data_IF_609576692975
#
_entry.id   IF_609576692975
#
_cell.length_a   1.000
_cell.length_b   1.000
_cell.length_c   1.000
_cell.angle_alpha   90.00
_cell.angle_beta   90.00
_cell.angle_gamma   90.00
#
_symmetry.space_group_name_H-M   'P 1'
#
loop_
_entity.id
_entity.type
_entity.pdbx_description
1 polymer ?
#
# COMPACT_ATOMS: atom_id res chain seq x y z
N UNK A 1 1.10 55.33 38.55
CA UNK A 1 1.54 56.23 38.06
C UNK A 1 1.22 56.54 36.65
N UNK A 2 -0.53 57.11 36.10
CA UNK A 2 -0.26 57.33 35.32
C UNK A 2 -0.67 56.89 33.92
N UNK A 3 -1.84 56.33 33.47
CA UNK A 3 -2.99 56.61 32.87
C UNK A 3 -3.42 56.88 31.42
N UNK A 4 -4.10 55.67 31.06
CA UNK A 4 -4.97 55.64 30.05
C UNK A 4 -5.07 56.80 29.25
N UNK A 5 -5.80 56.74 27.59
CA UNK A 5 -6.88 56.82 27.24
C UNK A 5 -7.08 55.36 26.70
N UNK A 6 -8.61 54.39 26.48
CA UNK A 6 -9.42 53.78 26.11
C UNK A 6 -9.92 54.94 25.31
N UNK A 7 -9.87 54.83 23.85
CA UNK A 7 -11.43 55.13 23.21
C UNK A 7 -10.66 54.32 21.84
N UNK A 8 -11.11 53.87 20.71
CA UNK A 8 -12.42 54.08 19.66
C UNK A 8 -12.20 52.29 19.46
N UNK A 9 -13.46 51.78 19.76
CA UNK A 9 -14.11 50.42 19.09
C UNK A 9 -15.53 50.49 19.34
N UNK A 10 -16.01 51.58 18.61
CA UNK A 10 -17.67 51.42 18.14
C UNK A 10 -17.47 51.73 16.97
N UNK A 11 -17.96 51.11 15.69
CA UNK A 11 -18.67 51.55 14.77
C UNK A 11 -18.68 50.92 13.27
N UNK A 12 -18.67 49.45 13.57
CA UNK A 12 -18.91 49.03 11.82
C UNK A 12 -20.39 47.68 12.14
N UNK A 13 -21.60 48.71 12.17
CA UNK A 13 -22.57 48.14 12.29
C UNK A 13 -23.13 48.02 10.74
N UNK A 14 -23.50 46.80 10.48
CA UNK A 14 -24.93 45.94 9.63
C UNK A 14 -24.74 47.39 8.96
N UNK A 15 -24.77 47.15 7.23
CA UNK A 15 -25.19 47.54 6.20
C UNK A 15 -26.42 46.47 5.81
N UNK A 16 -27.56 46.84 5.81
CA UNK A 16 -28.84 46.09 5.23
C UNK A 16 -28.75 45.98 3.75
N UNK A 17 -29.14 45.00 3.34
CA UNK A 17 -29.04 44.90 1.96
C UNK A 17 -31.06 45.35 1.50
N UNK A 18 -30.97 46.46 1.43
CA UNK A 18 -32.48 46.60 1.28
C UNK A 18 -32.92 47.66 0.58
N UNK A 19 -32.04 48.22 -0.62
CA UNK A 19 -32.41 49.67 -1.59
C UNK A 19 -32.93 48.97 -2.79
N UNK A 20 -34.63 48.63 -3.01
CA UNK A 20 -35.55 48.35 -3.96
C UNK A 20 -34.78 49.89 -5.01
N UNK A 21 -34.23 49.52 -5.95
CA UNK A 21 -34.40 50.48 -7.40
C UNK A 21 -35.70 50.02 -7.84
N UNK A 22 -36.28 50.96 -7.68
CA UNK A 22 -37.20 51.30 -9.10
C UNK A 22 -36.19 51.43 -10.47
N UNK A 23 -37.13 50.79 -11.51
CA UNK A 23 -36.48 51.63 -13.06
C UNK A 23 -36.54 50.52 -14.04
N UNK A 24 -37.36 50.34 -14.44
CA UNK A 24 -37.49 50.26 -16.02
C UNK A 24 -37.49 48.63 -16.63
N UNK A 25 -38.18 47.68 -16.79
CA UNK A 25 -38.85 46.98 -17.47
C UNK A 25 -38.06 47.15 -18.93
N UNK A 26 -36.66 46.71 -19.07
CA UNK A 26 -35.90 46.87 -20.32
C UNK A 26 -36.84 45.30 -21.27
N UNK A 27 -37.69 45.38 -22.01
CA UNK A 27 -37.94 44.19 -22.86
C UNK A 27 -36.86 43.90 -23.82
N UNK A 28 -36.34 42.68 -23.85
CA UNK A 28 -35.59 42.05 -24.77
C UNK A 28 -35.30 42.58 -26.24
N UNK A 29 -35.22 43.41 -27.33
CA UNK A 29 -35.17 43.55 -28.31
C UNK A 29 -35.14 41.30 -29.07
N UNK A 30 -35.80 41.62 -30.15
CA UNK A 30 -35.65 40.11 -30.73
C UNK A 30 -34.42 39.72 -31.10
N UNK A 31 -33.17 40.61 -31.49
CA UNK A 31 -31.74 39.91 -31.47
C UNK A 31 -31.09 39.10 -30.11
N UNK A 32 -31.53 39.61 -29.61
CA UNK A 32 -31.23 39.32 -28.12
C UNK A 32 -31.52 37.39 -27.82
N UNK A 33 -32.84 37.58 -28.14
CA UNK A 33 -33.25 36.28 -27.80
C UNK A 33 -32.39 35.21 -28.69
N UNK A 34 -32.09 35.29 -30.03
CA UNK A 34 -31.57 34.80 -30.74
C UNK A 34 -29.94 34.26 -30.68
N UNK A 35 -29.20 35.26 -29.90
CA UNK A 35 -27.88 34.89 -29.77
C UNK A 35 -27.77 34.25 -28.39
N UNK A 36 -28.62 34.41 -27.30
CA UNK A 36 -28.43 33.35 -26.01
C UNK A 36 -28.96 32.09 -26.38
N UNK A 37 -29.86 32.03 -27.56
CA UNK A 37 -30.30 30.26 -27.67
C UNK A 37 -29.38 29.76 -28.71
N UNK A 38 -28.88 30.44 -29.50
CA UNK A 38 -27.47 30.06 -30.07
C UNK A 38 -26.32 29.65 -29.16
N UNK A 39 -25.99 30.34 -28.38
CA UNK A 39 -24.88 30.10 -27.33
C UNK A 39 -24.80 28.76 -26.58
N UNK A 40 -26.71 28.68 -26.13
CA UNK A 40 -27.36 27.74 -25.58
C UNK A 40 -27.30 26.55 -26.27
N UNK A 41 -27.46 26.51 -27.62
CA UNK A 41 -27.39 25.46 -28.44
C UNK A 41 -25.84 24.49 -28.61
N UNK A 42 -24.90 25.72 -29.04
CA UNK A 42 -23.48 25.14 -29.05
C UNK A 42 -23.18 24.56 -27.76
N UNK A 43 -23.54 24.95 -26.48
CA UNK A 43 -22.96 24.50 -25.82
C UNK A 43 -23.76 23.26 -24.73
N UNK A 44 -24.90 22.99 -25.46
CA UNK A 44 -25.14 21.78 -25.58
C UNK A 44 -25.09 20.47 -26.61
N UNK A 45 -24.30 20.99 -27.30
CA UNK A 45 -23.93 20.13 -28.62
C UNK A 45 -22.27 19.71 -27.96
N UNK A 46 -21.67 20.70 -27.42
CA UNK A 46 -20.32 20.39 -26.81
C UNK A 46 -20.51 19.42 -25.92
N UNK A 47 -21.39 19.68 -24.61
CA UNK A 47 -21.47 18.41 -23.86
C UNK A 47 -22.15 17.40 -24.31
N UNK A 48 -22.81 17.48 -25.34
CA UNK A 48 -23.44 15.89 -26.07
C UNK A 48 -22.26 15.23 -26.84
N UNK A 49 -21.50 15.99 -27.64
CA UNK A 49 -20.45 15.73 -27.79
C UNK A 49 -19.37 15.26 -27.24
N UNK A 50 -18.92 16.09 -25.81
CA UNK A 50 -18.30 15.69 -25.04
C UNK A 50 -18.74 13.92 -24.05
N UNK A 51 -20.55 14.43 -23.97
CA UNK A 51 -20.64 12.90 -23.55
C UNK A 51 -20.55 11.79 -24.70
N UNK A 52 -20.95 11.96 -25.81
CA UNK A 52 -20.63 10.88 -26.55
C UNK A 52 -19.35 10.43 -26.97
N UNK A 53 -18.19 11.19 -26.97
CA UNK A 53 -16.77 10.87 -26.57
C UNK A 53 -16.07 10.01 -25.63
N UNK A 54 -16.95 10.77 -24.67
CA UNK A 54 -16.78 9.80 -23.44
C UNK A 54 -17.63 8.45 -23.16
N UNK A 55 -18.78 7.87 -24.18
CA UNK A 55 -19.02 7.15 -24.01
C UNK A 55 -18.34 6.35 -25.01
N UNK A 56 -18.14 6.43 -26.27
CA UNK A 56 -17.06 5.88 -27.31
C UNK A 56 -16.23 5.79 -26.95
N UNK A 57 -15.38 6.60 -25.75
CA UNK A 57 -13.71 6.04 -25.30
C UNK A 57 -14.26 4.91 -24.19
N UNK A 58 -14.99 5.20 -23.71
CA UNK A 58 -15.51 3.89 -22.90
C UNK A 58 -15.70 2.56 -23.45
N UNK A 59 -16.37 2.92 -24.34
CA UNK A 59 -17.08 1.71 -25.03
C UNK A 59 -15.61 0.78 -25.91
N UNK A 60 -14.70 1.41 -26.57
CA UNK A 60 -13.51 1.40 -26.83
C UNK A 60 -12.78 0.55 -26.14
N UNK A 61 -12.47 0.99 -24.69
CA UNK A 61 -11.33 0.38 -23.67
C UNK A 61 -12.43 -0.37 -22.41
N UNK A 62 -13.73 -0.32 -22.86
CA UNK A 62 -14.67 -1.27 -21.68
C UNK A 62 -13.80 -3.10 -21.81
N UNK A 63 -13.80 -3.17 -23.40
CA UNK A 63 -13.03 -4.74 -23.18
C UNK A 63 -11.80 -4.88 -22.19
N UNK A 64 -10.90 -4.20 -21.95
CA UNK A 64 -9.41 -4.22 -20.82
C UNK A 64 -9.70 -4.05 -19.53
N UNK A 65 -10.24 -2.62 -19.44
CA UNK A 65 -10.15 -2.22 -18.11
C UNK A 65 -12.01 -2.06 -17.40
N UNK A 66 -12.70 -2.37 -18.40
CA UNK A 66 -14.25 -2.88 -18.08
C UNK A 66 -14.19 -3.18 -16.61
N UNK A 67 -14.72 -3.23 -15.80
CA UNK A 67 -16.03 -3.98 -14.36
C UNK A 67 -16.59 -4.98 -15.07
N UNK A 68 -16.35 -6.02 -13.96
CA UNK A 68 -16.85 -7.66 -14.62
C UNK A 68 -18.70 -7.26 -14.87
N UNK A 69 -19.00 -7.91 -15.80
CA UNK A 69 -20.63 -7.24 -16.24
C UNK A 69 -21.73 -7.89 -15.16
N UNK A 70 -21.16 -8.89 -14.21
CA UNK A 70 -22.23 -9.52 -13.20
C UNK A 70 -21.74 -8.94 -11.92
N UNK A 71 -22.81 -8.54 -11.39
CA UNK A 71 -22.87 -8.42 -9.99
C UNK A 71 -22.94 -9.79 -9.52
N UNK A 72 -21.68 -10.14 -8.31
CA UNK A 72 -21.62 -11.42 -7.61
C UNK A 72 -22.78 -11.48 -6.54
N UNK A 73 -23.87 -12.56 -6.72
CA UNK A 73 -24.63 -12.55 -5.79
C UNK A 73 -24.25 -13.04 -4.45
N UNK A 74 -25.16 -12.92 -3.41
CA UNK A 74 -24.25 -12.98 -2.08
C UNK A 74 -23.77 -14.43 -1.89
N UNK A 75 -24.53 -15.38 -2.51
CA UNK A 75 -24.63 -16.82 -2.23
C UNK A 75 -22.87 -17.32 -3.10
N UNK A 76 -22.81 -16.70 -4.15
CA UNK A 76 -21.61 -16.79 -4.58
C UNK A 76 -20.17 -16.38 -4.20
N UNK A 77 -21.08 -15.07 -3.60
CA UNK A 77 -19.75 -14.72 -2.74
C UNK A 77 -19.00 -15.13 -1.39
N UNK A 78 -20.16 -15.70 -0.58
CA UNK A 78 -19.95 -16.29 0.17
C UNK A 78 -19.36 -18.05 0.32
N UNK A 79 -19.67 -18.86 -0.85
CA UNK A 79 -19.00 -19.35 -1.81
C UNK A 79 -17.58 -19.17 -1.47
N UNK A 80 -17.46 -18.40 -2.71
CA UNK A 80 -16.08 -17.54 -2.66
C UNK A 80 -15.06 -17.31 -1.74
N UNK A 81 -16.06 -16.65 -0.16
CA UNK A 81 -15.21 -16.65 0.92
C UNK A 81 -14.50 -17.69 1.60
N UNK A 82 -15.39 -18.69 1.21
CA UNK A 82 -15.52 -20.16 1.90
C UNK A 82 -14.24 -20.99 1.46
N UNK A 83 -14.69 -20.86 -0.21
CA UNK A 83 -13.14 -21.33 -0.80
C UNK A 83 -11.47 -21.03 -0.73
N UNK A 84 -11.49 -19.47 -0.41
CA UNK A 84 -10.32 -18.96 0.16
C UNK A 84 -10.45 -18.65 1.00
N UNK A 85 -11.11 -19.25 2.29
CA UNK A 85 -10.78 -19.57 3.63
C UNK A 85 -10.23 -21.00 4.06
N UNK A 86 -11.02 -21.84 3.24
CA UNK A 86 -10.30 -23.69 3.02
C UNK A 86 -8.93 -23.73 2.29
N UNK A 87 -8.93 -22.98 1.52
CA UNK A 87 -7.66 -23.08 0.42
C UNK A 87 -6.72 -22.31 1.51
N UNK A 88 -6.72 -21.28 2.31
CA UNK A 88 -5.96 -20.97 3.32
C UNK A 88 -5.35 -21.48 4.35
N UNK A 89 -6.61 -22.20 4.68
CA UNK A 89 -6.40 -23.16 5.81
C UNK A 89 -5.50 -24.46 5.24
N UNK A 90 -6.14 -25.17 4.67
CA UNK A 90 -5.79 -26.17 3.89
C UNK A 90 -3.80 -25.73 3.47
N UNK A 91 -3.24 -24.44 3.32
CA UNK A 91 -2.17 -23.67 2.62
C UNK A 91 -1.45 -24.27 4.77
N UNK A 92 -1.82 -23.46 5.49
CA UNK A 92 -1.17 -23.42 6.81
C UNK A 92 -1.60 -24.57 7.24
N UNK A 93 -1.81 -25.74 7.55
CA UNK A 93 -1.51 -26.75 8.02
C UNK A 93 -0.95 -27.53 7.04
N UNK A 94 -0.31 -27.58 5.85
CA UNK A 94 0.11 -28.08 4.76
C UNK A 94 1.32 -27.53 5.15
N UNK A 95 1.78 -26.45 5.00
CA UNK A 95 3.02 -25.87 4.99
C UNK A 95 3.30 -24.61 6.18
N UNK A 96 2.83 -24.62 6.90
CA UNK A 96 2.77 -23.35 7.77
C UNK A 96 2.34 -21.98 7.29
N UNK A 97 2.40 -21.29 8.08
CA UNK A 97 2.32 -19.75 7.93
C UNK A 97 3.33 -18.79 6.96
N UNK A 98 4.25 -19.65 6.35
CA UNK A 98 5.00 -19.42 4.97
C UNK A 98 4.32 -19.57 3.65
N UNK A 99 3.56 -18.06 3.25
CA UNK A 99 3.21 -17.82 2.01
C UNK A 99 4.13 -17.38 1.32
N UNK A 100 4.62 -17.87 0.46
CA UNK A 100 5.37 -17.60 -0.74
C UNK A 100 4.11 -16.87 -1.74
N UNK A 101 4.64 -16.40 -2.65
CA UNK A 101 4.23 -15.92 -3.88
C UNK A 101 2.96 -16.83 -5.14
N UNK A 102 4.04 -17.97 -4.99
CA UNK A 102 3.18 -19.10 -5.65
C UNK A 102 2.19 -19.72 -5.05
N UNK A 103 2.82 -19.78 -3.59
CA UNK A 103 1.44 -20.80 -3.12
C UNK A 103 0.57 -19.93 -2.38
N UNK A 104 0.20 -18.35 -2.51
CA UNK A 104 -0.45 -17.71 -2.67
C UNK A 104 -1.60 -17.37 -3.75
N UNK A 105 -0.91 -17.44 -5.01
CA UNK A 105 -1.32 -17.65 -6.34
C UNK A 105 -2.27 -19.10 -6.01
N UNK A 106 -2.11 -19.94 -5.81
CA UNK A 106 -3.44 -20.83 -5.48
C UNK A 106 -4.30 -20.64 -5.02
N UNK A 107 -4.25 -20.38 -3.47
CA UNK A 107 -5.02 -19.56 -2.39
C UNK A 107 -6.09 -19.03 -3.02
N UNK A 108 -5.72 -17.70 -3.91
CA UNK A 108 -6.62 -17.23 -4.36
C UNK A 108 -7.15 -17.36 -5.66
N UNK A 109 -6.63 -18.32 -6.60
CA UNK A 109 -7.17 -18.96 -7.39
C UNK A 109 -8.34 -19.64 -7.01
N UNK A 110 -8.73 -20.59 -6.02
CA UNK A 110 -10.09 -21.30 -5.47
C UNK A 110 -11.12 -20.24 -5.36
N UNK A 111 -11.18 -19.15 -4.92
CA UNK A 111 -12.53 -18.29 -5.22
C UNK A 111 -12.20 -17.67 -6.19
N UNK A 112 -11.44 -17.50 -6.96
CA UNK A 112 -11.34 -17.58 -8.47
C UNK A 112 -12.06 -18.17 -9.80
N UNK A 113 -12.28 -19.49 -9.53
CA UNK A 113 -13.06 -20.86 -9.72
C UNK A 113 -14.23 -20.72 -9.49
N UNK A 114 -14.65 -20.58 -8.13
CA UNK A 114 -15.95 -20.37 -7.77
C UNK A 114 -16.92 -19.20 -8.11
N UNK A 115 -16.42 -18.05 -8.54
CA UNK A 115 -16.38 -16.96 -9.28
C UNK A 115 -16.68 -17.59 -11.06
N UNK A 116 -16.21 -18.33 -11.28
CA UNK A 116 -16.48 -18.88 -13.17
C UNK A 116 -15.61 -17.70 -13.67
N UNK A 117 -14.30 -17.18 -12.97
CA UNK A 117 -12.93 -16.31 -13.36
C UNK A 117 -11.48 -16.43 -13.27
N UNK A 118 -11.56 -17.94 -13.84
CA UNK A 118 -10.00 -18.59 -12.89
C UNK A 118 -9.41 -18.16 -14.54
N UNK A 119 -9.64 -18.33 -15.59
CA UNK A 119 -8.72 -17.66 -16.76
C UNK A 119 -8.65 -16.63 -16.73
N UNK A 120 -8.91 -15.57 -16.24
CA UNK A 120 -8.94 -14.59 -16.66
C UNK A 120 -8.13 -14.08 -15.11
N UNK A 121 -8.19 -14.55 -14.33
CA UNK A 121 -7.12 -14.12 -12.93
C UNK A 121 -5.87 -14.95 -13.31
N UNK A 122 -5.88 -16.05 -13.87
CA UNK A 122 -4.24 -16.81 -14.09
C UNK A 122 -3.99 -15.67 -14.97
N UNK A 123 -4.19 -15.21 -16.54
CA UNK A 123 -4.19 -14.39 -17.43
C UNK A 123 -3.09 -13.14 -16.81
N UNK A 124 -3.97 -12.16 -15.37
CA UNK A 124 -3.89 -11.08 -15.07
C UNK A 124 -2.35 -11.31 -13.56
N UNK A 125 -2.65 -12.59 -12.84
CA UNK A 125 -1.94 -12.71 -11.85
C UNK A 125 -0.78 -13.23 -12.13
N UNK A 126 -0.70 -13.93 -13.30
CA UNK A 126 0.65 -14.89 -13.04
C UNK A 126 1.32 -14.31 -13.90
N UNK A 127 1.44 -13.60 -14.71
CA UNK A 127 3.08 -12.59 -15.10
C UNK A 127 2.67 -11.55 -13.86
N UNK A 128 2.14 -11.02 -12.96
CA UNK A 128 2.51 -10.38 -11.53
C UNK A 128 3.48 -11.71 -10.99
N UNK A 129 2.77 -12.99 -10.43
CA UNK A 129 3.55 -13.46 -9.55
C UNK A 129 5.12 -13.63 -10.34
N UNK A 130 4.90 -14.19 -12.06
CA UNK A 130 6.32 -14.17 -12.31
C UNK A 130 7.37 -13.03 -12.08
N UNK A 131 6.81 -12.00 -12.14
CA UNK A 131 7.69 -10.40 -12.03
C UNK A 131 8.25 -10.38 -10.24
N UNK A 132 7.29 -10.90 -9.39
CA UNK A 132 7.66 -11.03 -8.24
C UNK A 132 8.30 -11.45 -7.35
N UNK A 133 8.49 -13.34 -7.94
CA UNK A 133 9.34 -14.12 -8.07
C UNK A 133 10.82 -14.08 -9.17
N UNK A 134 10.55 -13.19 -9.77
CA UNK A 134 12.50 -12.77 -10.23
C UNK A 134 12.32 -11.86 -9.95
N UNK A 135 11.42 -10.82 -9.36
CA UNK A 135 12.10 -9.88 -7.80
C UNK A 135 12.86 -10.46 -6.80
N UNK A 136 12.45 -11.53 -5.60
CA UNK A 136 12.62 -11.96 -5.02
C UNK A 136 14.02 -13.07 -5.13
N UNK A 137 14.10 -13.84 -6.23
CA UNK A 137 15.51 -14.32 -6.88
C UNK A 137 16.69 -13.44 -7.15
N UNK A 138 16.36 -12.58 -7.64
CA UNK A 138 16.79 -10.81 -7.91
C UNK A 138 17.50 -10.84 -6.34
N UNK A 139 16.89 -10.20 -5.30
CA UNK A 139 16.93 -9.93 -3.98
C UNK A 139 18.03 -11.03 -3.29
N UNK A 140 17.48 -12.16 -3.36
CA UNK A 140 18.50 -13.58 -3.21
C UNK A 140 19.98 -13.30 -3.65
N UNK A 141 20.07 -13.05 -4.57
CA UNK A 141 21.36 -12.92 -5.32
C UNK A 141 22.01 -11.13 -5.12
N UNK A 142 21.86 -10.67 -4.09
CA UNK A 142 22.32 -9.20 -4.40
C UNK A 142 23.39 -9.45 -3.21
N UNK A 143 23.25 -10.33 -2.19
CA UNK A 143 24.34 -10.85 -0.88
C UNK A 143 25.74 -11.46 -1.56
N UNK A 144 25.41 -12.49 -2.84
CA UNK A 144 26.79 -12.55 -3.17
C UNK A 144 27.39 -12.10 -4.29
N UNK A 145 27.12 -10.66 -4.83
CA UNK A 145 27.92 -9.49 -5.11
C UNK A 145 28.43 -8.71 -4.15
N UNK A 146 28.04 -8.68 -3.17
CA UNK A 146 28.35 -8.22 -2.28
C UNK A 146 28.40 -8.73 -0.87
N UNK A 147 29.56 -9.64 -0.24
CA UNK A 147 29.70 -10.29 0.69
C UNK A 147 29.71 -9.85 1.96
N UNK A 148 30.16 -8.51 2.17
CA UNK A 148 30.51 -7.58 3.05
C UNK A 148 28.74 -6.66 3.02
N UNK A 149 28.04 -6.37 3.54
CA UNK A 149 26.90 -5.30 3.81
C UNK A 149 27.62 -4.30 5.06
N UNK A 150 27.13 -3.43 4.67
CA UNK A 150 27.48 -2.26 5.35
C UNK A 150 26.65 -2.10 6.83
N UNK A 151 27.15 -1.67 8.06
CA UNK A 151 26.89 -1.71 9.11
C UNK A 151 26.63 -0.36 9.49
N UNK A 152 27.73 0.30 9.67
CA UNK A 152 28.26 1.90 9.94
C UNK A 152 27.18 2.70 9.90
N UNK A 153 26.86 3.14 7.92
CA UNK A 153 25.68 3.68 7.65
C UNK A 153 24.52 4.15 8.17
N UNK A 154 23.69 3.00 8.90
CA UNK A 154 22.74 2.70 9.02
C UNK A 154 22.26 2.96 10.48
N UNK A 155 23.07 2.21 11.31
CA UNK A 155 23.70 2.39 12.60
C UNK A 155 23.68 4.06 12.98
N UNK A 156 24.62 4.49 12.26
CA UNK A 156 25.38 5.91 12.50
C UNK A 156 24.47 7.24 12.50
N UNK A 157 23.54 6.59 11.48
CA UNK A 157 22.02 7.33 10.91
C UNK A 157 20.89 7.26 11.90
N UNK A 158 20.85 6.45 12.28
CA UNK A 158 19.83 6.02 13.36
C UNK A 158 19.92 6.20 15.17
N UNK A 159 21.05 6.16 15.49
CA UNK A 159 21.84 7.26 16.47
C UNK A 159 21.78 8.39 16.30
N UNK A 160 22.74 9.43 15.41
CA UNK A 160 21.80 10.42 15.03
C UNK A 160 20.85 11.12 15.22
N UNK A 161 19.48 10.27 14.66
CA UNK A 161 18.24 10.79 14.53
C UNK A 161 18.18 10.74 15.58
N UNK A 162 17.96 9.62 17.02
CA UNK A 162 17.52 9.15 18.15
C UNK A 162 18.61 9.19 19.38
N UNK A 163 19.49 10.57 19.23
CA UNK A 163 20.57 11.17 20.18
C UNK A 163 21.16 10.33 20.64
N UNK A 164 21.79 8.61 20.19
CA UNK A 164 22.03 8.10 20.19
C UNK A 164 22.13 6.36 20.55
N UNK A 165 20.43 6.51 20.75
CA UNK A 165 19.32 5.67 21.00
C UNK A 165 19.66 4.77 20.05
N UNK A 166 18.90 3.06 20.30
CA UNK A 166 18.70 2.56 18.55
C UNK A 166 17.42 1.77 18.96
N UNK A 167 16.67 2.26 18.83
CA UNK A 167 15.30 1.93 18.98
C UNK A 167 14.68 0.67 19.20
N UNK A 168 15.41 -0.37 18.28
CA UNK A 168 15.32 -1.35 18.37
C UNK A 168 15.65 -2.17 19.70
N UNK A 169 16.94 -2.30 20.19
CA UNK A 169 16.87 -2.00 21.75
C UNK A 169 16.49 -1.71 23.00
N UNK A 170 16.04 -0.40 22.98
CA UNK A 170 15.22 0.19 23.69
C UNK A 170 14.06 -0.15 23.33
N UNK A 171 12.89 -0.79 22.28
CA UNK A 171 12.15 -1.11 22.34
C UNK A 171 12.00 -3.02 23.06
N UNK A 172 12.98 -3.74 23.50
CA UNK A 172 13.25 -5.17 23.47
C UNK A 172 13.82 -5.07 24.80
N UNK A 173 14.26 -3.65 25.69
CA UNK A 173 14.76 -3.37 27.02
C UNK A 173 13.48 -3.32 27.67
N UNK A 174 12.95 -2.75 27.13
CA UNK A 174 11.46 -2.42 27.22
C UNK A 174 10.21 -3.74 27.31
N UNK A 175 10.34 -4.55 26.63
CA UNK A 175 9.16 -4.98 26.09
C UNK A 175 9.63 -6.80 26.31
N UNK A 176 11.00 -7.24 25.85
CA UNK A 176 11.59 -8.83 26.14
C UNK A 176 11.68 -9.14 27.66
N UNK A 177 11.13 -10.38 27.90
CA UNK A 177 11.32 -10.67 29.64
C UNK A 177 11.87 -11.85 29.44
N UNK A 178 12.75 -12.47 28.16
CA UNK A 178 13.75 -13.82 28.22
C UNK A 178 12.59 -14.76 27.82
N UNK A 179 11.57 -14.67 27.33
CA UNK A 179 10.09 -15.53 27.00
C UNK A 179 9.08 -15.28 26.65
N UNK A 180 8.45 -15.98 25.49
CA UNK A 180 7.28 -15.56 25.01
C UNK A 180 6.35 -14.95 25.18
N UNK A 181 5.59 -14.13 24.85
CA UNK A 181 4.17 -13.32 25.78
C UNK A 181 3.40 -13.43 24.00
N UNK A 182 2.04 -12.99 24.31
CA UNK A 182 1.29 -12.74 23.32
C UNK A 182 1.51 -11.78 21.92
N UNK A 183 2.70 -10.82 22.54
CA UNK A 183 2.87 -9.35 21.90
C UNK A 183 4.18 -9.88 21.08
N UNK A 184 5.07 -11.06 21.76
CA UNK A 184 5.97 -11.42 20.61
C UNK A 184 5.67 -11.91 19.80
N UNK A 185 5.02 -12.84 20.32
CA UNK A 185 3.81 -13.78 18.65
C UNK A 185 3.25 -12.72 18.05
N UNK A 186 2.63 -11.94 18.48
CA UNK A 186 1.66 -11.10 17.70
C UNK A 186 2.99 -10.21 16.81
N UNK A 187 3.83 -9.44 17.14
CA UNK A 187 4.61 -8.30 16.16
C UNK A 187 5.46 -9.76 15.28
N UNK A 188 5.90 -10.53 15.84
CA UNK A 188 6.69 -11.58 14.89
C UNK A 188 5.84 -12.18 13.63
N UNK A 189 4.14 -12.47 14.43
CA UNK A 189 3.27 -12.46 13.29
C UNK A 189 3.26 -11.51 11.71
N UNK A 190 2.73 -10.19 12.64
CA UNK A 190 3.41 -9.18 11.71
C UNK A 190 4.04 -8.86 10.61
N UNK A 191 5.42 -8.92 11.49
CA UNK A 191 6.65 -9.41 10.33
C UNK A 191 6.17 -10.38 8.87
N UNK A 192 5.49 -11.24 8.68
CA UNK A 192 4.82 -11.92 7.78
C UNK A 192 3.73 -11.94 6.94
N UNK A 193 2.60 -10.55 7.82
CA UNK A 193 1.55 -10.18 6.96
C UNK A 193 1.92 -9.66 5.42
N UNK A 194 3.04 -8.96 5.33
CA UNK A 194 3.28 -8.40 4.69
C UNK A 194 3.19 -9.16 3.30
N UNK A 195 3.24 -10.43 3.21
CA UNK A 195 3.47 -11.51 2.29
C UNK A 195 1.42 -11.23 1.86
N UNK A 196 1.08 -11.20 2.82
CA UNK A 196 -0.21 -11.82 2.60
C UNK A 196 -1.44 -10.40 2.17
N UNK A 197 -0.82 -9.31 3.04
CA UNK A 197 -2.07 -8.59 2.66
C UNK A 197 -2.12 -7.48 1.44
N UNK A 198 -0.31 -7.55 0.72
CA UNK A 198 -0.66 -6.42 -0.73
C UNK A 198 -1.74 -7.35 -1.60
N UNK A 199 -1.10 -9.10 -1.96
CA UNK A 199 -1.87 -9.88 -3.04
C UNK A 199 -3.69 -9.80 -2.75
N UNK A 200 -3.87 -9.80 -1.35
CA UNK A 200 -5.89 -9.92 -1.12
C UNK A 200 -5.98 -8.71 -1.54
N UNK A 201 -5.10 -7.40 -1.45
CA UNK A 201 -5.72 -6.15 -2.17
C UNK A 201 -5.99 -6.07 -3.10
N UNK A 202 -4.75 -6.79 -3.95
CA UNK A 202 -4.97 -6.67 -5.20
C UNK A 202 -5.77 -7.71 -5.67
N UNK A 203 -6.18 -8.61 -5.01
CA UNK A 203 -7.43 -9.66 -5.34
C UNK A 203 -8.74 -9.09 -5.76
N UNK A 204 -9.08 -8.48 -4.21
CA UNK A 204 -9.91 -7.39 -4.17
C UNK A 204 -10.45 -5.96 -5.32
N UNK A 205 -9.24 -5.38 -5.59
CA UNK A 205 -9.27 -4.72 -6.66
C UNK A 205 -9.76 -5.18 -7.90
N UNK A 206 -8.69 -5.96 -8.21
CA UNK A 206 -9.04 -6.77 -9.56
C UNK A 206 -10.50 -7.63 -9.57
N UNK A 207 -11.30 -7.69 -8.55
CA UNK A 207 -12.66 -8.55 -8.25
C UNK A 207 -13.56 -7.14 -8.94
N UNK A 208 -13.47 -5.97 -8.22
CA UNK A 208 -14.36 -4.63 -8.28
C UNK A 208 -13.79 -3.50 -9.13
N UNK A 209 -12.27 -3.42 -9.50
CA UNK A 209 -12.12 -2.59 -10.16
C UNK A 209 -10.38 -2.98 -10.96
N UNK A 210 -10.35 -3.54 -12.09
CA UNK A 210 -9.60 -3.95 -12.94
C UNK A 210 -8.59 -3.59 -13.21
N UNK A 211 -8.73 -1.89 -13.22
CA UNK A 211 -7.71 -0.92 -14.10
C UNK A 211 -6.73 -0.66 -12.93
N UNK A 212 -7.70 -0.35 -11.42
CA UNK A 212 -7.07 -0.46 -10.17
C UNK A 212 -6.30 -0.99 -9.39
N UNK A 213 -5.99 -2.55 -10.27
CA UNK A 213 -5.45 -3.35 -9.49
C UNK A 213 -4.22 -3.81 -10.22
N UNK A 214 -4.01 -3.04 -11.97
CA UNK A 214 -2.76 -2.77 -12.58
C UNK A 214 -2.14 -1.68 -12.04
N UNK A 215 -2.69 -0.24 -11.44
CA UNK A 215 -1.68 -0.14 -11.41
C UNK A 215 -0.99 -0.29 -9.85
N UNK A 216 -2.15 -0.65 -8.83
CA UNK A 216 -1.23 -1.30 -7.89
C UNK A 216 -0.25 -2.19 -7.79
N UNK A 217 -0.68 -3.13 -8.96
CA UNK A 217 0.77 -4.09 -8.97
C UNK A 217 1.65 -3.95 -9.84
N UNK A 218 1.45 -2.46 -10.69
CA UNK A 218 2.08 -2.17 -10.79
C UNK A 218 3.18 -1.00 -10.64
N UNK A 219 2.65 -0.25 -9.40
CA UNK A 219 3.29 0.63 -8.28
C UNK A 219 3.96 -0.73 -7.09
N UNK A 220 3.48 -1.98 -6.89
CA UNK A 220 3.80 -2.75 -5.91
C UNK A 220 5.16 -3.43 -7.00
N UNK A 221 5.56 -3.19 -8.30
CA UNK A 221 6.38 -4.05 -8.65
C UNK A 221 7.68 -3.12 -8.94
N UNK A 222 7.24 -1.48 -9.44
CA UNK A 222 8.13 -0.51 -9.05
C UNK A 222 8.64 -0.26 -7.90
N UNK A 223 8.19 -0.46 -6.43
CA UNK A 223 8.76 -0.48 -5.40
C UNK A 223 9.55 -1.42 -5.08
N UNK A 224 9.28 -2.91 -5.44
CA UNK A 224 10.20 -3.89 -5.23
C UNK A 224 11.16 -3.71 -5.78
N UNK A 225 11.28 -3.81 -7.03
CA UNK A 225 12.24 -3.51 -8.26
C UNK A 225 13.28 -2.77 -8.05
N UNK A 226 12.94 -1.06 -7.14
CA UNK A 226 13.97 -0.20 -6.59
C UNK A 226 14.49 -0.44 -5.34
N UNK A 227 14.00 -1.02 -4.82
CA UNK A 227 14.69 -1.76 -3.29
C UNK A 227 15.32 -2.62 -3.71
N UNK A 228 15.34 -3.71 -4.63
CA UNK A 228 16.48 -4.73 -5.14
C UNK A 228 17.62 -4.06 -5.49
N UNK A 229 17.12 -2.86 -6.47
CA UNK A 229 18.49 -1.71 -7.38
C UNK A 229 19.01 -1.83 -5.87
N UNK A 230 18.60 -0.90 -5.09
CA UNK A 230 19.39 -0.33 -3.57
C UNK A 230 20.26 -1.64 -3.03
N UNK A 231 19.56 -2.99 -2.62
CA UNK A 231 20.39 -3.93 -2.09
C UNK A 231 21.26 -4.61 -2.83
N UNK A 232 21.47 -4.68 -4.50
CA UNK A 232 22.38 -4.63 -5.17
C UNK A 232 23.38 -3.56 -4.71
N UNK A 233 23.26 -2.15 -4.68
CA UNK A 233 23.88 -1.36 -4.42
C UNK A 233 24.59 -1.18 -3.71
N UNK A 234 23.68 -1.09 -2.42
CA UNK A 234 24.02 -0.98 -1.21
C UNK A 234 23.60 -2.01 -0.15
N UNK A 235 23.97 -3.03 -0.15
CA UNK A 235 23.77 -4.46 1.37
C UNK A 235 23.90 -3.96 2.75
N UNK A 236 22.82 -3.46 3.52
CA UNK A 236 22.72 -2.64 4.21
C UNK A 236 22.13 -4.06 5.64
N UNK A 237 22.98 -4.01 6.69
CA UNK A 237 22.64 -4.94 7.59
C UNK A 237 22.16 -4.89 8.50
N UNK A 238 21.03 -5.74 9.19
CA UNK A 238 19.63 -4.85 9.52
C UNK A 238 20.40 -4.84 11.35
N UNK A 239 19.09 -4.62 11.86
CA UNK A 239 19.84 -4.46 13.76
C UNK A 239 20.37 -5.39 14.35
N UNK A 240 20.00 -7.08 14.01
CA UNK A 240 20.03 -7.92 14.74
C UNK A 240 21.50 -8.57 14.28
N UNK A 241 21.65 -8.26 12.84
CA UNK A 241 23.08 -9.04 12.08
C UNK A 241 24.31 -7.82 13.04
N UNK A 242 24.11 -6.45 13.20
CA UNK A 242 24.81 -5.42 14.06
C UNK A 242 25.30 -5.98 15.50
N UNK A 243 23.38 -6.41 16.68
CA UNK A 243 23.91 -7.16 17.87
C UNK A 243 25.40 -8.71 17.56
N UNK A 244 24.63 -9.27 16.33
CA UNK A 244 25.68 -10.54 16.55
C UNK A 244 27.14 -10.14 16.39
N UNK A 245 27.49 -8.74 15.78
CA UNK A 245 29.12 -8.60 15.38
C UNK A 245 28.97 -7.67 17.00
N UNK A 246 28.47 -7.57 17.94
CA UNK A 246 28.79 -6.95 19.56
C UNK A 246 28.82 -5.15 18.84
N UNK A 247 28.42 -4.64 17.35
CA UNK A 247 28.12 -3.10 17.27
C UNK A 247 26.87 -2.24 18.26
N UNK A 248 26.07 -3.67 18.48
CA UNK A 248 25.14 -2.66 19.74
C UNK A 248 24.77 -4.34 20.43
N UNK A 249 24.16 -3.51 21.85
CA UNK A 249 23.70 -4.67 22.64
C UNK A 249 23.11 -5.97 21.97
N UNK A 250 23.01 -7.17 22.73
CA UNK A 250 22.22 -8.38 22.37
C UNK A 250 20.93 -8.06 21.77
N UNK A 251 20.36 -8.60 20.80
CA UNK A 251 19.07 -8.49 20.54
C UNK A 251 18.55 -9.64 20.59
N UNK A 252 17.52 -10.17 20.91
CA UNK A 252 16.57 -11.32 20.89
C UNK A 252 16.05 -11.53 19.64
N UNK A 253 15.79 -12.87 19.66
CA UNK A 253 14.81 -13.26 17.64
C UNK A 253 13.67 -13.85 18.45
N UNK A 254 12.68 -13.00 18.95
CA UNK A 254 11.23 -13.23 19.29
C UNK A 254 10.64 -14.30 17.73
N UNK A 255 10.82 -13.96 16.51
CA UNK A 255 10.71 -14.73 15.88
C UNK A 255 11.11 -15.97 15.35
N UNK A 256 12.33 -16.02 15.72
CA UNK A 256 12.62 -17.26 15.42
C UNK A 256 12.83 -18.85 16.61
N UNK A 257 12.50 -18.43 18.09
CA UNK A 257 11.27 -18.85 19.40
C UNK A 257 10.34 -19.05 18.93
N UNK A 258 9.22 -18.44 18.52
CA UNK A 258 8.15 -19.01 18.07
C UNK A 258 7.72 -19.67 16.62
N UNK A 259 9.22 -19.51 15.69
CA UNK A 259 9.23 -20.72 14.47
C UNK A 259 9.99 -22.04 15.36
N UNK A 260 10.74 -22.01 16.11
CA UNK A 260 11.19 -23.25 17.07
C UNK A 260 10.41 -23.87 18.05
N UNK A 261 9.13 -23.28 18.20
CA UNK A 261 8.15 -23.54 19.32
C UNK A 261 6.99 -24.33 18.52
N UNK A 262 6.63 -23.55 17.09
CA UNK A 262 5.41 -23.84 16.87
C UNK A 262 5.17 -25.11 16.55
N UNK A 263 4.07 -25.50 16.54
CA UNK A 263 3.41 -26.86 15.64
C UNK A 263 3.39 -27.14 14.78
N UNK A 264 3.70 -25.98 13.52
CA UNK A 264 3.03 -26.25 12.44
C UNK A 264 4.10 -25.57 11.73
N UNK A 265 4.34 -26.53 10.26
CA UNK A 265 5.08 -26.76 9.48
C UNK A 265 6.08 -25.30 9.38
N UNK A 266 7.21 -25.47 9.05
CA UNK A 266 7.95 -23.94 8.80
C UNK A 266 8.65 -24.18 7.36
N UNK A 267 8.45 -24.82 6.72
CA UNK A 267 8.91 -25.07 5.16
C UNK A 267 8.61 -23.72 4.46
N UNK A 268 9.65 -23.37 3.85
CA UNK A 268 9.90 -22.09 2.70
C UNK A 268 9.13 -22.78 1.07
N UNK A 269 9.16 -24.18 1.28
CA UNK A 269 9.18 -24.26 -0.12
C UNK A 269 10.17 -24.35 -1.10
N UNK A 270 10.09 -25.33 -2.28
CA UNK A 270 11.23 -25.74 -2.85
C UNK A 270 11.70 -24.53 -3.60
N UNK A 271 10.52 -23.39 -4.43
CA UNK A 271 11.66 -22.52 -5.36
C UNK A 271 12.28 -21.14 -3.69
N UNK A 272 11.64 -21.23 -2.67
CA UNK A 272 12.43 -20.38 -1.58
C UNK A 272 13.46 -21.39 -1.32
N UNK A 273 13.93 -22.44 -1.67
CA UNK A 273 15.11 -23.07 -1.36
C UNK A 273 16.15 -23.09 -2.00
N UNK A 274 16.16 -22.22 -3.32
CA UNK A 274 16.92 -22.24 -4.20
C UNK A 274 17.80 -21.11 -4.17
N UNK A 275 17.23 -20.09 -3.50
CA UNK A 275 18.18 -18.91 -3.37
C UNK A 275 17.91 -18.77 -1.37
N UNK A 276 19.00 -18.85 -0.91
CA UNK A 276 18.70 -18.41 0.84
C UNK A 276 18.46 -16.92 0.51
N UNK A 277 17.36 -16.30 1.20
CA UNK A 277 17.03 -15.26 1.67
C UNK A 277 18.12 -13.71 1.86
N UNK A 278 17.86 -12.98 0.94
CA UNK A 278 19.49 -11.93 1.64
C UNK A 278 19.28 -11.53 2.99
N UNK A 279 20.00 -11.95 3.50
CA UNK A 279 19.96 -11.69 5.64
C UNK A 279 20.10 -9.90 5.19
N UNK A 280 20.65 -8.89 4.27
CA UNK A 280 21.35 -7.87 4.15
C UNK A 280 20.30 -6.88 2.91
N UNK A 281 19.29 -6.95 3.79
CA UNK A 281 18.15 -6.31 2.37
C UNK A 281 17.83 -5.39 3.20
N UNK A 282 18.30 -4.79 4.46
CA UNK A 282 17.24 -3.81 5.85
C UNK A 282 17.52 -2.46 5.32
N UNK A 283 17.90 -1.55 4.20
CA UNK A 283 17.51 -0.63 3.42
C UNK A 283 17.13 -0.93 2.35
N UNK A 284 16.31 -0.05 1.60
CA UNK A 284 15.37 0.42 2.06
C UNK A 284 14.00 -0.70 2.98
N UNK A 285 13.38 -0.25 4.05
CA UNK A 285 12.54 -1.38 4.44
C UNK A 285 11.40 -1.18 3.42
N UNK A 286 10.94 -2.16 2.54
CA UNK A 286 9.77 -3.17 2.11
C UNK A 286 8.61 -3.58 2.72
N UNK A 287 9.08 -3.93 4.19
CA UNK A 287 7.93 -4.24 5.31
C UNK A 287 7.25 -2.79 5.35
N UNK A 288 8.22 -1.79 5.29
CA UNK A 288 6.97 -0.34 5.84
C UNK A 288 6.78 0.22 4.14
N UNK A 289 7.73 0.21 3.27
CA UNK A 289 7.23 0.65 2.10
C UNK A 289 5.82 -0.11 1.19
N UNK A 290 5.55 -1.53 1.40
CA UNK A 290 4.35 -2.35 1.31
C UNK A 290 3.34 -1.76 2.03
N UNK A 291 3.51 -1.65 3.32
CA UNK A 291 2.13 -1.49 4.07
C UNK A 291 1.65 0.02 3.77
N UNK A 292 2.73 0.69 3.61
CA UNK A 292 2.09 2.57 3.50
C UNK A 292 1.75 2.25 2.20
N UNK A 293 2.10 1.46 0.86
CA UNK A 293 1.73 1.36 -0.06
C UNK A 293 -0.34 1.03 -0.21
N UNK A 294 -0.47 0.17 0.91
CA UNK A 294 -1.74 -0.48 1.08
C UNK A 294 -2.97 0.71 1.46
N UNK A 295 -1.92 1.06 2.35
CA UNK A 295 -2.70 2.09 3.25
C UNK A 295 -3.14 3.71 2.03
N UNK A 296 -2.25 3.49 1.42
CA UNK A 296 -2.46 4.47 0.32
C UNK A 296 -3.59 4.75 -0.78
N UNK A 297 -3.37 3.24 -1.30
CA UNK A 297 -4.59 3.10 -2.04
C UNK A 297 -5.76 2.89 -1.54
N UNK A 298 -6.10 2.38 0.25
CA UNK A 298 -7.39 1.82 0.82
C UNK A 298 -7.82 3.34 0.58
N UNK A 299 -6.58 4.69 1.58
CA UNK A 299 -7.15 5.78 1.83
C UNK A 299 -8.16 6.68 0.32
N UNK A 300 -7.31 6.44 -0.61
CA UNK A 300 -8.26 7.03 -2.01
C UNK A 300 -9.27 6.36 -2.14
N UNK A 301 -9.17 5.38 -2.20
CA UNK A 301 -10.71 4.41 -2.70
C UNK A 301 -12.03 4.83 -1.69
N UNK A 302 -11.29 5.19 -0.26
CA UNK A 302 -12.19 4.83 1.05
C UNK A 302 -12.61 6.78 0.82
N UNK A 303 -11.79 7.68 0.74
CA UNK A 303 -11.85 8.72 0.73
C UNK A 303 -13.29 9.74 0.64
N UNK A 304 -13.76 9.11 -0.95
CA UNK A 304 -15.04 9.50 -1.24
C UNK A 304 -16.59 9.05 -0.44
N UNK A 305 -16.31 8.17 0.06
CA UNK A 305 -17.50 6.76 0.91
C UNK A 305 -17.75 7.57 1.58
N UNK A 306 -19.17 7.15 2.46
CA UNK A 306 -19.45 7.89 3.84
C UNK A 306 -18.45 6.92 5.10
N UNK A 307 -18.31 5.64 4.96
CA UNK A 307 -17.42 5.04 5.66
C UNK A 307 -15.90 5.06 5.29
N UNK A 308 -15.36 6.73 4.95
CA UNK A 308 -14.72 6.22 4.72
C UNK A 308 -13.33 6.22 6.09
N UNK A 309 -13.60 6.89 7.12
CA UNK A 309 -13.04 6.49 8.61
C UNK A 309 -13.03 5.60 8.88
N UNK A 310 -14.05 4.72 8.68
CA UNK A 310 -13.53 2.74 8.92
C UNK A 310 -12.89 1.87 8.09
N UNK A 311 -12.05 2.69 7.06
CA UNK A 311 -11.49 1.61 5.96
C UNK A 311 -9.70 2.91 6.71
N UNK A 312 -10.13 4.04 6.49
CA UNK A 312 -8.70 4.68 6.67
C UNK A 312 -7.60 4.59 7.99
N UNK A 313 -8.88 4.74 9.06
CA UNK A 313 -8.32 4.56 10.63
C UNK A 313 -7.65 2.96 10.70
N UNK A 314 -8.54 2.10 10.45
CA UNK A 314 -7.52 0.58 10.21
C UNK A 314 -6.39 0.54 9.42
N UNK A 315 -6.81 1.28 7.95
CA UNK A 315 -5.72 0.67 6.80
C UNK A 315 -4.40 1.64 7.28
N UNK A 316 -4.51 2.51 8.21
CA UNK A 316 -3.55 3.69 8.84
C UNK A 316 -2.51 3.16 9.89
N UNK A 317 -3.55 1.79 10.47
CA UNK A 317 -2.80 1.30 11.62
C UNK A 317 -1.97 0.34 10.85
N UNK A 318 -2.29 0.03 9.84
CA UNK A 318 -1.08 -1.29 9.27
C UNK A 318 0.12 -0.88 9.16
N UNK A 319 0.48 0.45 8.83
CA UNK A 319 2.13 0.72 8.27
C UNK A 319 2.27 1.07 9.92
N UNK A 320 1.89 1.36 10.76
CA UNK A 320 2.26 1.65 12.17
C UNK A 320 2.78 0.48 12.83
N UNK A 321 2.10 -0.25 12.84
CA UNK A 321 2.01 -1.87 13.71
C UNK A 321 3.08 -2.21 12.78
N UNK A 322 3.43 -2.25 12.07
CA UNK A 322 4.06 -3.28 10.32
C UNK A 322 5.54 -2.46 10.83
N UNK A 323 5.72 -1.45 11.66
CA UNK A 323 7.17 -0.69 11.84
C UNK A 323 7.28 -1.23 12.78
N UNK A 324 6.63 -0.91 14.15
CA UNK A 324 6.95 -1.82 15.46
C UNK A 324 7.07 -2.95 15.18
N UNK A 325 6.65 -3.53 14.38
CA UNK A 325 7.09 -4.85 14.36
C UNK A 325 8.17 -5.46 14.25
N UNK A 326 8.37 -4.82 12.89
CA UNK A 326 10.06 -4.99 12.03
C UNK A 326 11.11 -4.47 13.19
N UNK A 327 10.73 -3.04 14.06
CA UNK A 327 12.07 -2.68 14.85
C UNK A 327 12.14 -3.87 15.89
N UNK A 328 11.22 -3.88 16.12
CA UNK A 328 11.16 -4.64 17.55
C UNK A 328 12.09 -6.06 17.44
N UNK A 329 11.56 -6.78 16.53
CA UNK A 329 12.19 -7.86 15.61
C UNK A 329 13.72 -7.62 15.27
N UNK A 330 14.03 -6.50 15.45
CA UNK A 330 15.49 -6.47 14.55
C UNK A 330 15.62 -6.39 13.71
N UNK A 331 14.84 -6.53 12.35
CA UNK A 331 14.70 -6.50 11.00
C UNK A 331 14.94 -5.41 10.49
N UNK A 332 14.40 -4.24 11.47
CA UNK A 332 14.83 -2.86 10.36
C UNK A 332 15.15 -2.05 11.08
N UNK A 333 16.18 -0.95 10.96
CA UNK A 333 16.56 0.39 11.65
C UNK A 333 14.80 1.18 11.16
N UNK A 334 14.56 2.32 12.12
CA UNK A 334 13.40 3.15 11.98
C UNK A 334 14.12 3.98 10.50
N UNK A 335 15.55 4.58 10.20
CA UNK A 335 15.95 5.22 9.04
C UNK A 335 15.35 4.14 7.74
N UNK A 336 15.45 3.03 8.13
CA UNK A 336 15.35 1.95 6.98
C UNK A 336 13.91 2.17 6.60
N UNK A 337 12.86 2.19 7.67
CA UNK A 337 11.33 2.51 6.99
C UNK A 337 11.08 4.13 6.64
N UNK A 338 11.80 5.17 7.18
CA UNK A 338 12.11 6.33 6.61
C UNK A 338 11.77 6.17 5.04
N UNK A 339 13.05 5.67 4.56
CA UNK A 339 13.56 5.63 3.29
C UNK A 339 12.70 4.72 2.57
N UNK A 340 12.11 3.39 3.18
CA UNK A 340 10.75 2.96 2.62
C UNK A 340 9.61 3.21 2.28
N UNK A 341 9.05 3.98 3.20
CA UNK A 341 7.97 5.28 2.54
C UNK A 341 8.21 6.49 1.51
N UNK A 342 10.06 6.91 1.86
CA UNK A 342 9.49 7.70 1.10
C UNK A 342 9.95 7.28 -1.03
N UNK A 343 10.22 5.37 -1.12
CA UNK A 343 10.55 5.01 -1.90
C UNK A 343 8.51 4.51 -2.25
N UNK A 344 7.85 4.35 -1.61
CA UNK A 344 6.98 4.08 -1.46
C UNK A 344 5.86 5.05 -2.20
N UNK A 345 6.08 6.20 -1.87
CA UNK A 345 5.70 7.47 -2.10
C UNK A 345 5.95 8.17 -3.48
N UNK A 346 7.34 7.74 -3.84
CA UNK A 346 8.01 8.30 -5.36
C UNK A 346 7.11 7.15 -6.15
N UNK A 347 7.09 6.01 -5.82
CA UNK A 347 6.42 4.59 -6.67
C UNK A 347 4.96 4.80 -6.86
N UNK A 348 4.18 5.32 -6.01
CA UNK A 348 2.84 5.76 -5.75
C UNK A 348 2.56 6.72 -6.93
N UNK A 349 3.08 8.08 -6.51
CA UNK A 349 3.10 9.28 -7.63
C UNK A 349 3.82 9.20 -8.26
N UNK A 350 4.68 8.59 -8.92
CA UNK A 350 5.40 8.31 -10.40
C UNK A 350 4.44 7.60 -11.36
N UNK A 351 3.94 6.15 -10.87
CA UNK A 351 3.30 5.78 -11.57
C UNK A 351 1.42 6.17 -11.60
N UNK A 352 0.84 6.93 -11.04
CA UNK A 352 -0.47 7.24 -10.87
C UNK A 352 0.28 8.83 -11.91
N UNK A 353 1.32 9.44 -11.73
CA UNK A 353 1.55 10.47 -13.21
C UNK A 353 1.64 9.75 -14.48
N UNK A 354 2.38 8.79 -14.30
CA UNK A 354 2.43 7.72 -15.70
C UNK A 354 1.30 7.58 -16.35
N UNK A 355 0.41 7.00 -15.67
CA UNK A 355 -1.07 6.72 -15.94
C UNK A 355 -2.07 7.55 -16.58
N UNK A 356 -1.96 9.04 -15.49
CA UNK A 356 -2.20 9.96 -16.11
C UNK A 356 -1.85 10.20 -17.37
N UNK A 357 -0.77 10.38 -17.64
CA UNK A 357 -0.14 10.49 -19.24
C UNK A 357 -0.50 9.69 -19.88
N UNK A 358 -0.48 8.63 -19.57
CA UNK A 358 -0.90 7.81 -20.86
C UNK A 358 -2.36 7.90 -21.13
N UNK A 359 -3.22 8.53 -20.53
CA UNK A 359 -5.12 8.89 -20.18
C UNK A 359 -5.70 7.06 -19.77
N UNK A 360 -4.66 6.64 -19.34
CA UNK A 360 -5.31 5.60 -18.39
C UNK A 360 -6.24 5.75 -17.27
N UNK A 361 -7.21 4.65 -16.74
CA UNK A 361 -8.05 5.09 -15.80
C UNK A 361 -7.81 4.92 -14.61
N UNK A 362 -7.86 6.11 -13.59
CA UNK A 362 -6.90 6.28 -12.48
C UNK A 362 -7.95 5.67 -11.34
#
# INVERSE_FOLDING_TARGET
MKDRPKHELETLRAVDPCVAIEGGAVTPQPGDLGIAALVRGERRAEERGAERDGQEAGERDGGRWGPPRTAIDGRTAALAGAAFAIALLAQVLTFGLSLTPDRYLFVLLAPALVLGRGRRFLLDFVPFVVLIVLYEESRGIAHTLHPHPFYAPQLDAEKALFFGHVPSVDLQDWLWTGSLHWYDEFLSGMTRIHFIVPPTLAFGLWLRRRALFYRFAATLLVLSYAGALTFWLFPAAPPWAAAERGLIPFLANPAGVQAATSPLPTDSGPVYRLVDGNPYAAGPSLHGGYSLLVFLFLATLAWRTRWRWWVIVPAAAYPIIQSIAVVYTGNHYVVDLLIGFCYALAAYYGVLRFWQWRGWPV
#
